data_IF_323804883615
#
_entry.id   IF_323804883615
#
_cell.length_a   1.000
_cell.length_b   1.000
_cell.length_c   1.000
_cell.angle_alpha   90.00
_cell.angle_beta   90.00
_cell.angle_gamma   90.00
#
_symmetry.space_group_name_H-M   'P 1'
#
loop_
_entity.id
_entity.type
_entity.pdbx_description
1 polymer ?
#
# COMPACT_ATOMS: atom_id res chain seq x y z
N UNK A 1 -8.48 -10.04 -15.37
CA UNK A 1 -8.10 -9.91 -13.93
C UNK A 1 -7.23 -8.94 -13.43
N UNK A 2 -7.38 -8.09 -12.47
CA UNK A 2 -6.67 -6.91 -12.12
C UNK A 2 -5.35 -7.30 -11.61
N UNK A 3 -3.99 -6.74 -11.79
CA UNK A 3 -2.49 -6.77 -11.14
C UNK A 3 -2.36 -5.50 -10.40
N UNK A 4 -1.19 -5.54 -9.75
CA UNK A 4 -0.67 -4.80 -8.88
C UNK A 4 -0.35 -3.56 -10.04
N UNK A 5 -0.04 -3.65 -11.16
CA UNK A 5 -0.25 -2.17 -11.96
C UNK A 5 -1.16 -1.72 -12.26
N UNK A 6 -2.36 -2.31 -12.40
CA UNK A 6 -3.63 -1.88 -12.35
C UNK A 6 -3.87 -1.33 -11.36
N UNK A 7 -3.70 -1.32 -10.24
CA UNK A 7 -3.93 -0.46 -8.94
C UNK A 7 -3.72 0.53 -8.54
N UNK A 8 -2.07 0.56 -8.96
CA UNK A 8 -0.71 1.87 -9.06
C UNK A 8 -1.00 2.66 -9.54
N UNK A 9 -1.62 2.53 -10.92
CA UNK A 9 -1.90 3.19 -11.75
C UNK A 9 -3.49 4.31 -11.20
N UNK A 10 -4.03 3.88 -10.68
CA UNK A 10 -5.27 4.41 -10.11
C UNK A 10 -4.70 5.52 -8.99
N UNK A 11 -3.02 5.09 -8.68
CA UNK A 11 -3.08 6.24 -7.62
C UNK A 11 -2.10 7.26 -8.27
N UNK A 12 -2.10 8.59 -7.30
CA UNK A 12 -1.52 9.90 -7.88
C UNK A 12 -0.66 10.16 -6.90
N UNK A 13 0.50 11.20 -7.33
CA UNK A 13 1.48 11.58 -6.34
C UNK A 13 2.88 10.87 -6.66
N UNK A 14 3.66 11.64 -5.72
CA UNK A 14 5.00 11.28 -5.82
C UNK A 14 5.41 9.98 -4.54
N UNK A 15 6.15 8.98 -5.00
CA UNK A 15 6.44 7.87 -3.97
C UNK A 15 6.97 8.61 -2.65
N UNK A 16 6.32 8.25 -1.43
CA UNK A 16 6.65 9.26 -0.33
C UNK A 16 7.54 8.00 0.24
N UNK A 17 8.78 8.45 0.70
CA UNK A 17 9.75 7.51 2.01
C UNK A 17 10.28 8.48 2.80
N UNK A 18 11.05 8.21 3.42
CA UNK A 18 11.93 8.31 4.68
C UNK A 18 13.15 7.46 4.60
N UNK A 19 14.53 7.95 5.05
CA UNK A 19 15.42 7.15 5.11
C UNK A 19 15.55 6.59 6.80
N UNK A 20 16.63 5.74 6.97
CA UNK A 20 16.02 4.90 8.39
C UNK A 20 16.90 5.51 9.70
N UNK A 21 17.67 6.56 9.00
CA UNK A 21 18.18 7.12 10.07
C UNK A 21 17.20 8.88 10.49
N UNK A 22 15.83 8.83 10.10
CA UNK A 22 14.89 10.16 10.18
C UNK A 22 14.52 9.24 11.37
N UNK A 23 13.78 10.75 11.99
CA UNK A 23 13.13 10.62 13.32
C UNK A 23 11.67 10.19 12.51
N UNK A 24 11.25 9.45 13.64
CA UNK A 24 9.69 8.83 13.52
C UNK A 24 8.80 10.02 13.12
N UNK A 25 9.10 11.08 14.04
CA UNK A 25 8.12 12.07 13.94
C UNK A 25 8.40 12.79 12.53
N UNK A 26 9.14 12.90 11.63
CA UNK A 26 9.32 13.10 9.61
C UNK A 26 8.81 11.86 9.28
N UNK A 27 8.34 10.62 9.61
CA UNK A 27 7.75 9.86 8.75
C UNK A 27 6.05 10.37 9.32
N UNK A 28 5.78 10.86 10.43
CA UNK A 28 4.07 10.59 10.55
C UNK A 28 3.73 12.29 9.92
N UNK A 29 4.79 13.16 9.67
CA UNK A 29 4.21 14.46 9.02
C UNK A 29 3.80 13.95 7.38
N UNK A 30 5.09 13.26 6.90
CA UNK A 30 5.17 12.58 5.57
C UNK A 30 3.36 11.79 5.50
N UNK A 31 3.03 11.42 6.65
CA UNK A 31 1.43 10.52 6.54
C UNK A 31 0.45 11.43 6.76
N UNK A 32 0.39 12.17 7.46
CA UNK A 32 -0.28 13.41 7.70
C UNK A 32 -0.28 14.32 6.38
N UNK A 33 0.51 14.53 5.88
CA UNK A 33 0.58 15.79 4.72
C UNK A 33 0.16 15.30 2.66
N UNK A 34 0.47 13.74 3.40
CA UNK A 34 -0.03 13.11 1.57
C UNK A 34 -1.19 12.25 2.30
N UNK A 35 -1.58 12.40 3.84
CA UNK A 35 -2.58 11.62 3.77
C UNK A 35 -3.03 9.74 3.46
N UNK A 36 -1.98 9.64 3.49
CA UNK A 36 -1.34 8.07 3.59
C UNK A 36 -1.20 7.67 5.10
N UNK A 37 -1.01 6.29 5.41
CA UNK A 37 -0.77 5.28 6.20
C UNK A 37 0.26 5.05 6.72
N UNK A 38 1.00 5.17 5.50
CA UNK A 38 2.68 3.64 5.79
C UNK A 38 3.37 4.49 4.69
N UNK A 39 4.92 4.73 5.32
CA UNK A 39 5.99 5.53 4.50
C UNK A 39 6.81 4.37 4.41
N UNK A 40 7.63 4.39 3.19
CA UNK A 40 8.35 3.51 2.88
C UNK A 40 9.51 4.31 3.32
N UNK A 41 10.76 3.19 4.12
CA UNK A 41 12.32 3.60 4.04
C UNK A 41 13.23 2.92 3.10
N UNK A 42 13.77 3.88 2.67
CA UNK A 42 14.90 3.81 1.42
C UNK A 42 16.31 4.79 1.96
N UNK A 43 17.27 3.74 1.89
CA UNK A 43 18.50 4.08 2.01
C UNK A 43 19.50 4.07 1.01
N UNK A 44 19.71 4.88 -0.26
CA UNK A 44 21.03 4.71 -0.79
C UNK A 44 20.01 4.15 -2.13
N UNK A 45 18.75 4.45 -2.29
CA UNK A 45 18.16 4.25 -3.30
C UNK A 45 17.41 2.07 -3.33
N UNK A 46 17.75 1.56 -1.98
CA UNK A 46 17.34 0.41 -1.40
C UNK A 46 16.29 0.66 -0.26
N UNK A 47 15.23 -0.57 -0.89
CA UNK A 47 14.15 -0.49 0.21
C UNK A 47 14.68 -1.55 1.10
N UNK A 48 14.75 -0.76 2.64
CA UNK A 48 15.12 -1.25 3.82
C UNK A 48 13.95 -1.39 5.17
N UNK A 49 12.86 -0.63 4.47
CA UNK A 49 11.85 -1.03 5.51
C UNK A 49 10.49 -0.16 5.00
N UNK A 50 9.58 -0.61 5.95
CA UNK A 50 8.54 0.15 6.06
C UNK A 50 7.81 0.78 7.61
N UNK A 51 7.32 1.68 7.57
CA UNK A 51 6.80 1.90 8.90
C UNK A 51 5.22 2.55 8.09
N UNK A 52 4.33 1.66 9.63
CA UNK A 52 2.89 2.48 9.39
C UNK A 52 2.41 3.39 10.73
N UNK A 53 1.35 3.28 10.51
CA UNK A 53 0.49 4.43 11.49
C UNK A 53 0.43 3.42 12.86
N UNK A 54 0.16 2.15 12.71
CA UNK A 54 0.34 1.24 13.84
C UNK A 54 1.84 0.84 14.52
N UNK A 55 3.08 0.97 13.93
CA UNK A 55 3.83 0.53 14.18
C UNK A 55 4.68 2.16 15.08
N UNK A 56 3.72 3.07 14.47
CA UNK A 56 4.30 4.40 15.95
C UNK A 56 3.68 4.48 16.60
N UNK A 57 2.12 3.54 17.12
CA UNK A 57 1.54 3.75 18.02
C UNK A 57 1.85 2.80 19.00
N UNK A 58 2.32 1.36 18.33
CA UNK A 58 2.83 0.48 19.25
C UNK A 58 3.82 0.68 19.95
N UNK A 59 4.95 0.94 19.05
CA UNK A 59 6.38 0.50 19.13
C UNK A 59 6.83 2.37 19.61
N UNK A 60 6.35 3.15 19.99
CA UNK A 60 6.31 4.62 20.24
C UNK A 60 5.48 5.23 21.18
N UNK A 61 3.97 5.00 20.99
CA UNK A 61 3.56 5.84 21.46
C UNK A 61 2.94 5.08 23.05
N UNK A 62 2.53 3.93 22.56
CA UNK A 62 2.32 2.97 23.69
C UNK A 62 3.56 2.59 24.81
N UNK A 63 4.92 2.23 24.13
CA UNK A 63 5.55 2.64 25.30
C UNK A 63 6.23 3.67 25.94
N UNK A 64 5.87 4.81 25.30
CA UNK A 64 5.92 6.71 26.03
C UNK A 64 7.61 6.61 25.13
N UNK A 65 8.12 6.53 24.34
CA UNK A 65 9.05 7.08 23.44
C UNK A 65 8.78 8.20 22.64
N UNK A 66 9.62 9.03 22.88
CA UNK A 66 9.72 10.51 21.87
C UNK A 66 10.01 10.28 20.22
N UNK A 67 8.67 10.52 19.73
CA UNK A 67 9.17 10.56 18.13
C UNK A 67 9.94 11.42 17.37
N UNK A 68 10.12 12.78 18.41
CA UNK A 68 11.01 13.49 17.73
C UNK A 68 12.59 13.16 17.74
N UNK A 69 13.05 11.45 18.66
CA UNK A 69 14.32 11.42 19.23
C UNK A 69 14.01 9.94 18.92
N UNK A 70 13.26 8.98 18.56
CA UNK A 70 13.51 7.79 18.13
C UNK A 70 13.47 7.47 16.43
N UNK A 71 14.56 7.31 15.95
CA UNK A 71 15.18 6.66 15.16
C UNK A 71 14.18 6.00 14.41
N UNK A 72 13.94 6.38 12.53
CA UNK A 72 12.76 5.39 12.06
C UNK A 72 13.04 3.65 12.19
N UNK A 73 14.75 3.38 12.04
CA UNK A 73 15.04 2.25 12.28
C UNK A 73 14.74 1.12 12.85
N UNK A 74 14.43 2.12 14.28
CA UNK A 74 14.33 1.38 15.49
C UNK A 74 12.34 0.69 15.57
N UNK A 75 11.58 1.12 14.59
CA UNK A 75 10.13 1.06 14.61
C UNK A 75 9.82 0.46 13.01
N UNK A 76 10.88 0.37 12.43
CA UNK A 76 10.45 0.07 10.84
C UNK A 76 10.15 -1.60 10.76
N UNK A 77 9.05 -2.10 10.03
CA UNK A 77 9.21 -3.88 9.62
C UNK A 77 10.36 -3.66 8.64
N UNK A 78 11.68 -3.82 8.96
CA UNK A 78 12.86 -4.68 8.27
C UNK A 78 12.40 -5.49 6.81
N UNK A 79 13.42 -5.56 6.28
CA UNK A 79 13.00 -6.56 4.99
C UNK A 79 11.45 -6.88 4.65
N UNK A 80 10.08 -5.84 4.33
CA UNK A 80 9.30 -6.31 4.13
C UNK A 80 9.46 -7.47 2.60
N UNK A 81 7.71 -7.40 2.85
CA UNK A 81 7.46 -8.56 1.96
C UNK A 81 7.13 -7.64 0.42
N UNK A 82 7.58 -7.48 -0.33
CA UNK A 82 7.20 -7.10 -1.68
C UNK A 82 6.34 -7.85 -2.88
N UNK A 83 6.06 -7.32 -3.65
CA UNK A 83 5.32 -7.67 -4.59
C UNK A 83 5.52 -7.12 -6.17
N UNK A 84 4.94 -7.64 -7.28
CA UNK A 84 5.74 -6.89 -8.41
C UNK A 84 4.24 -6.28 -9.36
N UNK A 85 4.67 -5.36 -10.36
CA UNK A 85 3.60 -5.03 -11.24
C UNK A 85 2.74 -5.99 -11.86
N UNK A 86 3.59 -6.85 -11.90
CA UNK A 86 2.29 -8.33 -12.61
C UNK A 86 1.92 -9.62 -11.64
N UNK A 87 1.89 -8.94 -10.51
CA UNK A 87 1.16 -9.96 -9.75
C UNK A 87 0.19 -9.70 -9.29
N UNK A 88 -0.78 -10.52 -9.62
CA UNK A 88 -2.18 -10.64 -9.54
C UNK A 88 -2.86 -9.95 -7.88
N UNK A 89 -3.83 -9.04 -8.31
CA UNK A 89 -4.18 -8.51 -6.66
C UNK A 89 -4.88 -9.21 -5.94
N UNK A 90 -5.61 -10.44 -6.10
CA UNK A 90 -5.96 -11.66 -5.26
C UNK A 90 -4.98 -11.88 -4.87
N UNK A 91 -4.16 -12.41 -5.02
CA UNK A 91 -2.83 -12.48 -4.30
C UNK A 91 -2.43 -11.76 -3.32
N UNK A 92 -2.42 -10.42 -3.71
CA UNK A 92 -2.14 -9.31 -2.39
C UNK A 92 -3.41 -9.58 -1.70
N UNK A 93 -4.48 -9.39 -1.70
CA UNK A 93 -5.25 -10.01 -0.85
C UNK A 93 -5.43 -10.89 0.35
N UNK A 94 -4.79 -12.13 -0.29
CA UNK A 94 -4.96 -12.89 -0.23
C UNK A 94 -3.47 -12.96 1.28
N UNK A 95 -2.29 -12.72 0.82
CA UNK A 95 -1.34 -12.46 1.86
C UNK A 95 -1.43 -11.76 2.81
N UNK A 96 -2.56 -10.44 2.44
CA UNK A 96 -2.68 -9.87 4.02
C UNK A 96 -3.61 -10.05 4.42
N UNK A 97 -4.00 -10.96 3.91
CA UNK A 97 -5.18 -11.53 5.39
C UNK A 97 -4.83 -12.71 5.72
N UNK A 98 -3.77 -13.74 5.64
CA UNK A 98 -3.14 -14.28 5.80
C UNK A 98 -1.78 -14.00 7.27
N UNK A 99 -1.35 -12.92 6.60
CA UNK A 99 -0.11 -12.39 7.66
C UNK A 99 -0.97 -11.31 8.41
N UNK A 100 -1.55 -10.56 8.38
CA UNK A 100 -1.95 -9.28 8.62
C UNK A 100 -1.34 -7.94 8.66
N UNK A 101 -0.78 -8.03 7.52
CA UNK A 101 -0.35 -7.08 7.25
C UNK A 101 -1.65 -5.91 6.24
N UNK A 102 -1.07 -4.85 6.18
CA UNK A 102 -1.92 -4.08 5.23
C UNK A 102 -1.37 -3.10 3.74
N UNK A 103 -0.14 -3.14 3.71
CA UNK A 103 0.27 -2.45 3.04
C UNK A 103 1.85 -3.45 2.20
N UNK A 104 1.59 -3.58 0.65
CA UNK A 104 2.82 -4.12 0.34
C UNK A 104 3.88 -3.69 -0.46
N UNK A 105 5.63 -2.79 -0.11
CA UNK A 105 5.79 -2.44 -1.48
C UNK A 105 6.06 -2.92 -2.84
N UNK A 106 5.96 -2.37 -3.68
CA UNK A 106 5.80 -3.02 -5.11
C UNK A 106 7.52 -2.35 -5.92
N UNK A 107 8.16 -3.72 -6.09
CA UNK A 107 9.42 -3.35 -6.94
C UNK A 107 9.03 -4.14 -8.36
N UNK A 108 9.56 -3.04 -9.44
CA UNK A 108 9.90 -3.16 -10.62
C UNK A 108 11.52 -3.38 -10.72
N UNK A 109 11.63 -4.64 -11.36
CA UNK A 109 13.05 -4.89 -11.65
C UNK A 109 14.13 -4.45 -10.38
N UNK A 110 13.92 -4.50 -9.78
CA UNK A 110 14.58 -4.17 -8.53
C UNK A 110 14.27 -2.94 -7.86
N UNK A 111 13.78 -1.91 -8.61
CA UNK A 111 13.29 -0.96 -7.71
C UNK A 111 12.33 -0.07 -7.07
N UNK A 112 12.31 0.56 -6.41
CA UNK A 112 10.66 0.51 -5.71
C UNK A 112 9.51 1.96 -6.45
N UNK A 113 8.59 0.89 -6.93
CA UNK A 113 7.99 1.87 -7.88
C UNK A 113 6.27 2.46 -6.81
N UNK A 114 6.08 2.19 -5.90
CA UNK A 114 4.92 2.97 -5.58
C UNK A 114 5.01 1.32 -4.38
N UNK A 115 3.16 1.40 -3.35
CA UNK A 115 3.23 0.78 -2.39
C UNK A 115 1.27 0.59 -2.41
N UNK A 116 1.34 -1.00 -2.96
CA UNK A 116 -0.54 -1.14 -2.43
C UNK A 116 -0.87 -1.18 -0.72
N UNK A 117 -1.54 -0.71 -0.75
CA UNK A 117 -2.77 -0.47 0.52
C UNK A 117 -3.93 -1.91 0.65
N UNK A 118 -4.64 -2.11 1.37
CA UNK A 118 -5.90 -2.76 1.49
C UNK A 118 -6.90 -2.35 1.24
N UNK A 119 -7.25 -1.24 1.15
CA UNK A 119 -7.60 0.24 0.54
C UNK A 119 -7.96 0.14 -0.91
N UNK A 120 -6.52 0.29 -1.93
CA UNK A 120 -6.27 0.04 -2.71
C UNK A 120 -6.95 -1.16 -3.65
N UNK A 121 -6.50 -2.28 -2.94
CA UNK A 121 -7.11 -3.44 -3.58
C UNK A 121 -8.37 -3.57 -3.27
N UNK A 122 -9.21 -2.94 -2.04
CA UNK A 122 -10.61 -2.85 -2.12
C UNK A 122 -11.13 -2.22 -2.92
N UNK A 123 -10.92 -1.15 -3.59
CA UNK A 123 -10.92 0.03 -4.36
C UNK A 123 -11.09 -0.87 -5.78
N UNK A 124 -9.73 -1.71 -6.28
CA UNK A 124 -10.15 -1.92 -7.44
C UNK A 124 -11.24 -3.41 -7.60
N UNK A 125 -11.49 -3.55 -6.67
CA UNK A 125 -12.33 -4.81 -6.53
C UNK A 125 -13.76 -4.42 -6.56
N UNK A 126 -13.98 -3.36 -6.06
CA UNK A 126 -15.23 -2.64 -6.24
C UNK A 126 -15.35 -2.21 -7.68
N UNK A 127 -14.35 -1.56 -8.04
CA UNK A 127 -14.50 -1.08 -9.78
C UNK A 127 -14.78 -2.32 -10.65
N UNK A 128 -14.26 -3.11 -10.69
CA UNK A 128 -14.56 -4.63 -11.80
C UNK A 128 -15.50 -5.33 -11.00
N UNK A 129 -16.13 -5.58 -9.65
CA UNK A 129 -17.90 -5.64 -9.51
C UNK A 129 -18.90 -4.64 -10.18
N UNK A 130 -18.08 -3.68 -10.30
CA UNK A 130 -18.95 -1.93 -11.18
C UNK A 130 -19.25 -3.02 -12.53
N UNK A 131 -18.15 -2.51 -13.19
CA UNK A 131 -18.43 -2.72 -14.53
C UNK A 131 -18.73 -4.09 -14.90
N UNK A 132 -18.76 -5.34 -14.26
CA UNK A 132 -19.55 -6.53 -14.53
C UNK A 132 -20.53 -6.18 -14.62
N UNK A 133 -21.62 -5.61 -13.43
CA UNK A 133 -22.61 -5.38 -13.23
C UNK A 133 -23.21 -4.59 -14.64
N UNK A 134 -22.60 -3.49 -14.67
CA UNK A 134 -22.76 -2.56 -16.03
C UNK A 134 -23.05 -3.56 -17.54
N UNK A 135 -22.13 -4.24 -17.32
CA UNK A 135 -21.72 -5.17 -18.51
C UNK A 135 -23.02 -6.27 -18.44
N UNK A 136 -23.77 -6.43 -17.70
CA UNK A 136 -24.52 -7.36 -17.18
C UNK A 136 -25.84 -7.02 -17.82
N UNK A 137 -26.20 -5.66 -17.23
CA UNK A 137 -26.88 -4.81 -17.42
C UNK A 137 -27.36 -4.14 -18.80
N UNK A 138 -26.07 -3.35 -19.65
CA UNK A 138 -25.71 -3.72 -21.19
C UNK A 138 -26.47 -4.52 -21.77
N UNK A 139 -25.90 -6.07 -21.51
CA UNK A 139 -26.51 -7.34 -22.11
C UNK A 139 -27.83 -7.56 -22.03
N UNK A 140 -28.55 -7.37 -21.33
CA UNK A 140 -30.07 -6.99 -20.84
C UNK A 140 -30.80 -6.87 -21.50
N UNK A 141 -30.05 -5.23 -21.34
CA UNK A 141 -30.90 -3.92 -22.34
C UNK A 141 -30.99 -4.23 -23.93
N UNK A 142 -29.54 -4.69 -24.27
CA UNK A 142 -29.62 -4.98 -25.78
C UNK A 142 -30.11 -6.22 -26.43
N UNK A 143 -29.65 -6.98 -25.81
CA UNK A 143 -30.10 -8.57 -26.21
C UNK A 143 -30.81 -9.72 -25.09
N UNK A 144 -31.11 -8.87 -24.14
CA UNK A 144 -31.93 -9.78 -23.89
C UNK A 144 -33.49 -10.85 -23.74
N UNK A 145 -33.91 -11.28 -22.94
CA UNK A 145 -35.20 -11.84 -23.47
C UNK A 145 -36.17 -11.25 -23.97
N UNK A 146 -36.27 -10.32 -23.62
CA UNK A 146 -37.73 -9.23 -23.83
C UNK A 146 -37.33 -8.12 -25.02
N UNK A 147 -36.17 -8.24 -25.62
CA UNK A 147 -35.48 -7.26 -26.78
C UNK A 147 -36.10 -7.60 -27.82
#
# INVERSE_FOLDING_TARGET
MSTVKSALAQKSGALIHVRSGDMVVEALLQMRDNRVRSVLVIDDDVLVGIVTQGDCAIKVLLPGLDAKQTPVSQVMTGNPVTVKPDDPLQGCMAMMAARGFRHLPVLDAGKVVGVISIGDVVKDVIRDLEHNVDDLVGYIMKDGPGG
#
